data_IF_190552978335
#
_entry.id   IF_190552978335
#
_cell.length_a   1.000
_cell.length_b   1.000
_cell.length_c   1.000
_cell.angle_alpha   90.00
_cell.angle_beta   90.00
_cell.angle_gamma   90.00
#
_symmetry.space_group_name_H-M   'P 1'
#
loop_
_entity.id
_entity.type
_entity.pdbx_description
1 polymer ?
#
# COMPACT_ATOMS: atom_id res chain seq x y z
N UNK A 1 23.90 -1.64 -5.31
CA UNK A 1 23.07 -1.12 -4.26
C UNK A 1 22.69 0.45 -4.98
N UNK A 2 21.50 0.40 -6.11
CA UNK A 2 20.32 1.60 -6.30
C UNK A 2 19.55 1.94 -5.58
N UNK A 3 20.13 2.94 -4.64
CA UNK A 3 19.33 3.84 -3.54
C UNK A 3 17.71 3.87 -4.43
N UNK A 4 16.62 3.53 -3.28
CA UNK A 4 15.44 3.57 -4.09
C UNK A 4 14.62 5.16 -4.34
N UNK A 5 15.27 6.08 -5.05
CA UNK A 5 14.92 6.99 -4.90
C UNK A 5 13.62 7.47 -4.79
N UNK A 6 13.12 7.56 -3.40
CA UNK A 6 12.14 8.37 -2.64
C UNK A 6 10.68 7.48 -3.07
N UNK A 7 10.95 5.80 -3.34
CA UNK A 7 9.89 5.34 -3.40
C UNK A 7 9.92 4.51 -2.08
N UNK A 8 9.05 4.63 -0.93
CA UNK A 8 9.21 3.95 0.38
C UNK A 8 9.03 2.73 0.31
N UNK A 9 9.66 1.76 0.83
CA UNK A 9 9.35 -0.07 0.54
C UNK A 9 9.23 -0.52 -0.80
N UNK A 10 10.14 -0.08 -1.40
CA UNK A 10 10.58 -0.86 -2.98
C UNK A 10 11.38 -2.23 -2.98
N UNK A 11 12.01 -2.53 -1.97
CA UNK A 11 12.65 -3.34 -1.51
C UNK A 11 12.04 -4.68 -0.55
N UNK A 12 10.85 -4.12 -0.06
CA UNK A 12 10.03 -4.78 0.63
C UNK A 12 9.65 -6.45 0.09
N UNK A 13 9.65 -6.88 -0.67
CA UNK A 13 9.53 -8.02 -1.30
C UNK A 13 10.44 -8.83 -0.63
N UNK A 14 11.78 -8.26 -0.53
CA UNK A 14 12.50 -8.74 0.00
C UNK A 14 12.90 -9.46 1.35
N UNK A 15 11.98 -8.32 2.55
CA UNK A 15 11.48 -8.80 3.70
C UNK A 15 10.02 -9.83 3.92
N UNK A 16 8.92 -9.39 2.55
CA UNK A 16 7.88 -9.96 2.90
C UNK A 16 8.55 -11.41 2.47
N UNK A 17 9.51 -11.84 1.76
CA UNK A 17 9.80 -13.34 1.35
C UNK A 17 10.46 -14.01 2.47
N UNK A 18 11.37 -13.34 3.39
CA UNK A 18 12.23 -13.54 4.58
C UNK A 18 11.15 -14.08 5.33
N UNK A 19 10.29 -13.06 5.57
CA UNK A 19 8.76 -13.44 6.72
C UNK A 19 7.95 -14.41 6.28
N UNK A 20 7.74 -14.59 5.17
CA UNK A 20 6.92 -15.74 4.93
C UNK A 20 7.45 -17.13 5.19
N UNK A 21 9.20 -17.28 5.14
CA UNK A 21 9.80 -18.40 5.18
C UNK A 21 9.67 -18.74 6.65
N UNK A 22 10.06 -17.54 7.39
CA UNK A 22 10.17 -17.73 8.83
C UNK A 22 8.92 -18.06 9.26
N UNK A 23 7.92 -18.09 8.95
CA UNK A 23 6.76 -18.31 9.17
C UNK A 23 6.24 -19.62 8.53
N UNK A 24 6.60 -20.59 7.53
CA UNK A 24 6.67 -21.40 6.84
C UNK A 24 7.34 -22.51 7.68
N UNK A 25 8.48 -22.17 8.17
CA UNK A 25 9.35 -23.12 9.29
C UNK A 25 8.64 -23.25 10.21
N UNK A 26 8.12 -22.21 10.82
CA UNK A 26 7.41 -21.79 12.46
C UNK A 26 6.29 -22.82 12.26
N UNK A 27 5.26 -23.14 11.24
CA UNK A 27 4.31 -23.91 10.76
C UNK A 27 4.18 -24.84 10.82
N UNK A 28 5.78 -25.72 10.74
CA UNK A 28 5.98 -26.96 10.28
C UNK A 28 6.30 -27.55 11.74
N UNK A 29 7.04 -26.66 12.76
CA UNK A 29 7.13 -27.16 14.47
C UNK A 29 5.60 -26.15 14.66
N UNK A 30 4.60 -26.56 14.64
CA UNK A 30 3.76 -25.72 15.62
C UNK A 30 2.97 -26.58 16.53
N UNK A 31 2.68 -28.06 15.80
CA UNK A 31 2.13 -29.01 16.84
C UNK A 31 3.15 -29.36 18.53
N UNK A 32 4.82 -29.39 17.94
CA UNK A 32 5.57 -29.43 19.02
C UNK A 32 6.08 -28.20 19.97
N UNK A 33 5.39 -27.28 19.56
CA UNK A 33 5.99 -25.78 20.13
C UNK A 33 4.61 -26.00 21.53
N UNK A 34 4.75 -26.22 22.76
CA UNK A 34 4.58 -25.58 23.85
C UNK A 34 3.72 -24.99 23.70
N UNK A 35 2.21 -25.19 24.39
CA UNK A 35 1.36 -23.44 24.40
C UNK A 35 1.59 -22.62 25.26
N UNK A 36 2.73 -22.69 26.21
CA UNK A 36 3.76 -21.78 27.05
C UNK A 36 4.02 -20.72 26.34
N UNK A 37 4.95 -20.86 24.83
CA UNK A 37 5.27 -20.04 24.12
C UNK A 37 4.17 -19.97 23.15
N UNK A 38 3.28 -20.45 22.93
CA UNK A 38 2.35 -19.54 21.60
C UNK A 38 1.92 -18.04 23.10
N UNK A 39 1.39 -18.55 24.24
CA UNK A 39 0.80 -17.33 24.85
C UNK A 39 2.07 -16.19 25.16
N UNK A 40 3.11 -16.46 25.51
CA UNK A 40 4.42 -16.40 25.32
C UNK A 40 4.87 -15.03 24.49
N UNK A 41 4.43 -15.44 23.03
CA UNK A 41 4.50 -14.86 21.58
C UNK A 41 3.38 -14.24 21.69
N UNK A 42 1.75 -14.32 22.03
CA UNK A 42 1.15 -13.68 21.74
C UNK A 42 1.07 -12.09 22.59
N UNK A 43 1.43 -12.51 24.03
CA UNK A 43 1.93 -11.19 24.62
C UNK A 43 2.49 -10.61 24.24
N UNK A 44 3.87 -11.39 23.66
CA UNK A 44 5.11 -10.17 23.68
C UNK A 44 4.56 -9.17 22.31
N UNK A 45 3.60 -10.25 21.27
CA UNK A 45 3.35 -9.23 20.40
C UNK A 45 2.77 -8.36 20.63
N UNK A 46 1.18 -8.46 21.47
CA UNK A 46 0.29 -7.31 22.49
C UNK A 46 1.14 -6.59 22.78
N UNK A 47 2.23 -6.61 23.59
CA UNK A 47 3.26 -5.63 24.32
C UNK A 47 3.90 -4.61 23.38
N UNK A 48 4.14 -5.35 21.99
CA UNK A 48 4.88 -4.80 20.71
C UNK A 48 4.18 -3.65 20.05
N UNK A 49 2.89 -4.07 19.98
CA UNK A 49 2.08 -3.12 19.58
C UNK A 49 1.40 -2.20 20.71
N UNK A 50 1.63 -2.09 21.89
CA UNK A 50 1.04 -1.17 22.43
C UNK A 50 2.61 -0.57 22.75
N UNK A 51 3.60 -0.93 22.25
CA UNK A 51 4.61 -0.17 22.52
C UNK A 51 4.83 0.62 21.14
N UNK A 52 4.15 0.41 20.22
CA UNK A 52 4.42 0.77 18.52
C UNK A 52 3.50 2.03 18.67
N UNK A 53 2.05 1.95 19.81
CA UNK A 53 1.09 3.12 19.80
C UNK A 53 2.08 4.23 19.85
N UNK A 54 2.69 4.06 21.25
CA UNK A 54 3.30 5.22 22.51
C UNK A 54 4.58 5.56 21.69
N UNK A 55 4.68 5.10 20.67
CA UNK A 55 5.92 5.42 19.99
C UNK A 55 5.88 6.11 18.91
N UNK A 56 4.88 5.69 17.70
CA UNK A 56 4.74 6.53 16.36
C UNK A 56 4.14 7.42 16.77
N UNK A 57 4.38 8.72 16.11
CA UNK A 57 3.93 10.13 15.80
C UNK A 57 2.41 9.77 15.39
N UNK A 58 0.99 10.00 15.84
CA UNK A 58 -0.48 9.53 15.90
C UNK A 58 -0.83 10.51 14.51
N UNK A 59 -0.23 10.86 14.12
CA UNK A 59 -0.57 11.81 12.56
C UNK A 59 -1.01 10.63 11.34
N UNK A 60 -0.38 9.75 11.61
CA UNK A 60 -0.15 8.80 10.05
C UNK A 60 -1.41 7.66 10.65
N UNK A 61 -1.74 7.15 11.60
CA UNK A 61 -2.40 6.14 12.29
C UNK A 61 -3.69 6.36 13.47
N UNK A 62 -4.68 5.77 12.55
CA UNK A 62 -6.31 5.80 13.62
C UNK A 62 -5.79 4.97 14.53
N UNK A 63 -6.28 5.53 15.73
CA UNK A 63 -6.24 4.18 16.99
C UNK A 63 -6.82 3.37 16.91
N UNK A 64 -8.00 3.11 16.20
CA UNK A 64 -8.70 1.85 15.83
C UNK A 64 -7.84 0.86 15.22
N UNK A 65 -6.21 1.11 14.57
CA UNK A 65 -5.78 -0.01 13.96
C UNK A 65 -5.15 -0.68 14.85
N UNK A 66 -4.90 -0.26 16.39
CA UNK A 66 -3.96 -1.07 17.24
C UNK A 66 -5.12 -2.28 17.43
N UNK A 67 -6.35 -1.70 17.91
CA UNK A 67 -7.57 -2.57 18.19
C UNK A 67 -7.77 -4.02 17.05
N UNK A 68 -7.95 -3.85 16.10
CA UNK A 68 -7.62 -4.14 15.20
C UNK A 68 -6.81 -5.16 15.01
N UNK A 69 -5.19 -4.98 15.38
CA UNK A 69 -4.11 -5.75 14.91
C UNK A 69 -4.23 -6.45 16.16
N UNK A 70 -4.90 -6.38 17.72
CA UNK A 70 -5.21 -6.84 18.94
C UNK A 70 -6.07 -7.98 18.28
N UNK A 71 -6.99 -7.64 18.23
CA UNK A 71 -8.32 -8.69 17.83
C UNK A 71 -7.71 -10.18 16.79
N UNK A 72 -6.97 -9.08 15.72
CA UNK A 72 -6.15 -10.74 14.92
C UNK A 72 -5.25 -11.40 15.45
N UNK A 73 -4.75 -10.80 16.07
CA UNK A 73 -3.65 -11.67 17.21
C UNK A 73 -4.61 -12.62 17.87
N UNK A 74 -5.21 -12.11 18.79
CA UNK A 74 -6.12 -12.85 19.42
C UNK A 74 -7.08 -14.02 18.52
N UNK A 75 -7.14 -13.66 17.61
CA UNK A 75 -8.24 -14.81 16.39
C UNK A 75 -7.00 -15.89 16.14
N UNK A 76 -6.12 -15.43 15.78
CA UNK A 76 -4.44 -16.10 15.24
C UNK A 76 -4.47 -16.97 16.41
N UNK A 77 -4.43 -16.95 17.33
CA UNK A 77 -3.77 -17.48 18.41
C UNK A 77 -4.63 -18.55 18.73
N UNK A 78 -6.33 -18.32 19.07
CA UNK A 78 -7.10 -18.97 18.73
C UNK A 78 -7.71 -20.29 17.93
N UNK A 79 -6.99 -19.81 16.75
CA UNK A 79 -7.13 -20.72 16.24
C UNK A 79 -5.73 -21.74 15.86
N UNK A 80 -4.57 -21.52 16.66
CA UNK A 80 -3.59 -21.98 16.82
C UNK A 80 -3.57 -23.52 17.87
N UNK A 81 -4.65 -22.31 19.13
CA UNK A 81 -4.90 -23.26 19.62
C UNK A 81 -6.15 -24.11 19.58
N UNK A 82 -7.38 -24.04 18.27
CA UNK A 82 -8.52 -25.32 17.80
C UNK A 82 -7.20 -26.29 17.22
N UNK A 83 -6.30 -25.68 16.46
CA UNK A 83 -5.44 -26.73 15.82
C UNK A 83 -4.52 -27.46 16.75
N UNK A 84 -3.74 -27.05 17.68
CA UNK A 84 -3.74 -28.28 18.94
C UNK A 84 -4.65 -29.18 19.21
N UNK A 85 -5.83 -28.70 19.45
CA UNK A 85 -7.18 -29.84 19.92
C UNK A 85 -7.63 -30.56 18.84
N UNK A 86 -6.75 -31.20 17.69
CA UNK A 86 -7.00 -32.01 16.56
C UNK A 86 -8.01 -31.78 15.43
N UNK A 87 -8.64 -30.61 15.89
CA UNK A 87 -9.49 -30.19 14.97
C UNK A 87 -8.91 -28.95 13.79
N UNK A 88 -8.09 -29.88 13.31
CA UNK A 88 -7.51 -29.69 11.56
C UNK A 88 -8.24 -28.78 10.55
N UNK A 89 -9.11 -29.75 10.13
CA UNK A 89 -9.94 -29.07 9.12
C UNK A 89 -10.63 -28.18 9.49
N UNK A 90 -11.25 -27.99 10.76
CA UNK A 90 -12.03 -26.66 11.28
C UNK A 90 -11.09 -25.75 11.50
N UNK A 91 -9.74 -25.83 11.73
CA UNK A 91 -8.65 -24.62 11.94
C UNK A 91 -8.33 -24.17 10.73
N UNK A 92 -7.81 -25.09 9.72
CA UNK A 92 -7.69 -24.93 8.10
C UNK A 92 -8.70 -23.97 7.73
N UNK A 93 -10.29 -24.63 7.64
CA UNK A 93 -11.49 -23.67 7.26
C UNK A 93 -11.34 -22.13 7.63
N UNK A 94 -11.51 -22.33 9.28
CA UNK A 94 -11.42 -20.77 10.09
C UNK A 94 -10.33 -19.74 9.83
N UNK A 95 -9.27 -19.88 9.80
CA UNK A 95 -8.06 -19.97 9.27
C UNK A 95 -8.04 -18.77 7.80
N UNK A 96 -8.67 -19.78 6.83
CA UNK A 96 -8.96 -19.40 5.52
C UNK A 96 -9.82 -17.90 5.37
N UNK A 97 -11.13 -18.22 5.80
CA UNK A 97 -12.08 -17.15 6.51
C UNK A 97 -11.44 -16.08 6.98
N UNK A 98 -10.80 -16.39 7.83
CA UNK A 98 -9.78 -15.43 8.97
C UNK A 98 -8.96 -14.33 7.84
N UNK A 99 -8.04 -15.06 6.83
CA UNK A 99 -7.22 -14.20 6.27
C UNK A 99 -8.36 -13.43 5.23
N UNK A 100 -9.25 -13.97 4.91
CA UNK A 100 -10.02 -13.43 3.57
C UNK A 100 -10.80 -12.02 3.96
N UNK A 101 -10.90 -12.22 5.44
CA UNK A 101 -11.68 -10.84 6.07
C UNK A 101 -10.48 -10.01 6.50
N UNK A 102 -9.60 -10.92 6.85
CA UNK A 102 -8.14 -9.42 7.50
C UNK A 102 -7.73 -9.00 5.67
N UNK A 103 -7.75 -9.57 4.28
CA UNK A 103 -7.07 -9.18 3.50
C UNK A 103 -8.03 -8.07 2.92
N UNK A 104 -9.45 -8.20 3.22
CA UNK A 104 -10.62 -7.19 2.60
C UNK A 104 -10.38 -6.28 3.44
N UNK A 105 -10.25 -6.34 5.11
CA UNK A 105 -10.55 -5.00 5.77
C UNK A 105 -8.91 -4.24 5.59
N UNK A 106 -7.61 -5.08 5.26
CA UNK A 106 -6.74 -4.13 4.77
C UNK A 106 -6.74 -3.53 3.66
N UNK A 107 -6.99 -4.26 2.58
CA UNK A 107 -7.60 -3.46 1.37
C UNK A 107 -8.04 -2.75 1.27
N UNK A 108 -9.67 -2.60 2.30
CA UNK A 108 -10.36 -1.59 2.55
C UNK A 108 -9.80 -0.08 2.86
N UNK A 109 -8.98 -0.26 4.08
CA UNK A 109 -8.51 0.87 4.95
C UNK A 109 -7.11 1.16 3.83
N UNK A 110 -6.56 0.47 3.22
CA UNK A 110 -5.14 1.15 2.58
C UNK A 110 -5.10 1.32 1.24
N UNK A 111 -5.85 0.59 0.53
CA UNK A 111 -6.00 0.48 -1.21
C UNK A 111 -7.43 1.54 -1.61
N UNK A 112 -8.36 1.36 -0.56
CA UNK A 112 -9.40 2.30 -1.36
C UNK A 112 -9.32 3.80 -0.95
N UNK A 113 -8.45 4.71 -0.62
CA UNK A 113 -8.37 5.73 -0.82
C UNK A 113 -8.90 6.47 -2.15
N UNK A 114 -10.22 6.35 -2.17
CA UNK A 114 -11.26 6.87 -3.33
C UNK A 114 -11.13 8.98 -3.50
N UNK A 115 -10.17 9.24 -4.85
CA UNK A 115 -10.26 10.69 -5.10
C UNK A 115 -11.98 10.48 -5.33
N UNK A 116 -12.87 11.40 -5.22
CA UNK A 116 -14.04 12.15 -5.81
C UNK A 116 -13.66 12.08 -7.56
N UNK A 117 -14.74 11.25 -8.12
CA UNK A 117 -14.79 11.21 -9.84
C UNK A 117 -14.58 12.84 -10.24
N UNK A 118 -15.33 13.39 -9.53
CA UNK A 118 -15.50 15.03 -9.85
C UNK A 118 -14.29 15.74 -9.58
N UNK A 119 -13.36 15.38 -8.81
CA UNK A 119 -12.58 16.54 -8.26
C UNK A 119 -11.09 16.24 -9.30
N UNK A 120 -11.50 14.27 -9.63
CA UNK A 120 -10.05 13.95 -10.86
C UNK A 120 -10.74 14.61 -11.95
N UNK A 121 -12.06 14.43 -12.68
CA UNK A 121 -12.24 15.18 -14.09
C UNK A 121 -12.23 16.63 -14.30
N UNK A 122 -12.07 17.27 -12.90
CA UNK A 122 -11.97 18.93 -12.63
C UNK A 122 -11.06 19.43 -13.90
N UNK A 123 -11.70 20.34 -14.91
CA UNK A 123 -11.27 20.95 -15.67
C UNK A 123 -10.60 20.53 -17.20
N UNK A 124 -11.01 18.93 -17.03
CA UNK A 124 -10.77 18.02 -18.45
C UNK A 124 -11.60 19.46 -19.55
N UNK A 125 -12.56 19.58 -19.35
CA UNK A 125 -13.03 19.74 -20.75
C UNK A 125 -13.25 20.97 -20.85
N UNK A 126 -12.60 22.26 -19.77
CA UNK A 126 -11.65 23.41 -20.10
C UNK A 126 -10.60 23.32 -21.01
N UNK A 127 -9.48 22.62 -20.26
CA UNK A 127 -8.94 22.03 -21.36
C UNK A 127 -8.68 21.27 -22.56
N UNK A 128 -10.09 20.37 -22.78
CA UNK A 128 -10.11 20.30 -24.20
C UNK A 128 -10.34 21.14 -24.88
N UNK A 129 -11.16 22.14 -24.29
CA UNK A 129 -11.90 23.72 -25.27
C UNK A 129 -10.72 24.40 -25.34
N UNK A 130 -9.67 24.18 -24.52
CA UNK A 130 -8.27 25.00 -25.20
C UNK A 130 -7.88 24.24 -26.10
N UNK A 131 -7.29 23.48 -25.85
CA UNK A 131 -6.63 22.41 -26.90
C UNK A 131 -7.71 22.15 -28.40
N UNK A 132 -8.85 22.74 -28.42
CA UNK A 132 -9.45 22.32 -29.84
C UNK A 132 -9.04 23.86 -30.60
N UNK A 133 -8.92 24.97 -30.15
CA UNK A 133 -8.76 26.15 -30.34
C UNK A 133 -7.62 26.06 -30.61
N UNK A 134 -6.14 25.36 -30.52
CA UNK A 134 -4.94 25.43 -30.64
C UNK A 134 -4.49 24.44 -31.65
N UNK A 135 -5.48 23.46 -32.04
CA UNK A 135 -5.54 22.77 -33.25
C UNK A 135 -5.27 23.20 -34.56
N UNK A 136 -5.83 24.15 -34.90
CA UNK A 136 -5.75 25.08 -36.46
C UNK A 136 -3.97 25.04 -36.58
N UNK A 137 -3.41 25.37 -36.08
CA UNK A 137 -2.03 25.62 -36.14
C UNK A 137 -1.10 24.36 -37.07
N UNK A 138 -0.98 24.59 -37.85
CA UNK A 138 0.08 23.60 -38.81
C UNK A 138 1.58 23.34 -38.21
N UNK A 139 1.56 24.23 -37.39
CA UNK A 139 3.17 23.63 -36.56
C UNK A 139 2.96 23.27 -35.57
N UNK A 140 4.70 22.25 -35.56
CA UNK A 140 4.60 21.29 -34.22
C UNK A 140 4.61 22.22 -32.87
N UNK A 141 3.87 21.93 -31.65
CA UNK A 141 3.81 22.36 -30.67
C UNK A 141 3.77 21.45 -29.41
N UNK A 142 3.97 21.94 -28.64
CA UNK A 142 3.80 21.30 -27.05
C UNK A 142 3.22 22.38 -25.79
N UNK A 143 2.56 21.96 -25.09
CA UNK A 143 1.64 22.50 -24.29
C UNK A 143 1.91 21.85 -22.64
N UNK A 144 2.49 22.54 -21.94
CA UNK A 144 2.73 22.32 -20.46
C UNK A 144 1.97 23.05 -19.27
N UNK A 145 1.10 22.28 -18.64
CA UNK A 145 0.05 22.87 -17.20
C UNK A 145 0.78 22.98 -16.49
N UNK A 146 1.06 24.58 -15.91
CA UNK A 146 1.62 25.70 -14.88
C UNK A 146 1.72 24.67 -13.80
N UNK A 147 -0.06 24.45 -13.05
CA UNK A 147 -0.75 23.72 -12.12
C UNK A 147 -1.16 22.14 -12.58
N UNK A 148 -0.26 21.18 -11.81
CA UNK A 148 -0.05 19.80 -12.64
C UNK A 148 -0.99 19.00 -11.55
N UNK A 149 -2.48 18.32 -11.89
CA UNK A 149 -2.95 17.43 -10.82
C UNK A 149 -2.03 15.93 -10.46
N UNK A 150 -1.27 15.84 -11.70
CA UNK A 150 -0.53 14.27 -11.64
C UNK A 150 0.54 14.57 -12.42
N UNK A 151 2.01 13.88 -12.69
CA UNK A 151 2.58 14.17 -13.71
C UNK A 151 2.22 13.52 -15.12
N UNK A 152 1.25 12.90 -15.30
CA UNK A 152 0.69 12.60 -16.44
C UNK A 152 -0.54 13.34 -16.85
N UNK A 153 -0.65 14.57 -16.35
CA UNK A 153 -1.50 15.35 -16.91
C UNK A 153 -2.05 15.34 -18.53
N UNK A 154 -0.82 15.62 -19.20
CA UNK A 154 -0.61 15.53 -20.56
C UNK A 154 -1.23 14.12 -21.35
N UNK A 155 -1.06 13.05 -21.10
CA UNK A 155 -1.40 11.66 -21.27
C UNK A 155 -3.41 11.69 -20.70
N UNK A 156 -3.26 12.06 -19.48
CA UNK A 156 -4.78 12.00 -19.13
C UNK A 156 -5.69 13.13 -19.36
N UNK A 157 -5.33 14.72 -19.82
CA UNK A 157 -6.13 15.26 -20.55
C UNK A 157 -6.06 15.41 -21.82
N UNK A 158 -5.38 14.43 -22.92
CA UNK A 158 -5.29 14.29 -23.92
C UNK A 158 -4.49 15.90 -24.80
N UNK A 159 -3.69 16.03 -24.21
CA UNK A 159 -3.05 17.29 -24.53
C UNK A 159 -1.24 16.72 -25.07
N UNK A 160 -0.47 17.32 -26.11
CA UNK A 160 0.64 17.37 -26.50
C UNK A 160 1.56 18.23 -25.28
N UNK A 161 2.45 16.94 -24.30
CA UNK A 161 2.84 17.42 -23.13
C UNK A 161 4.40 17.23 -23.91
N UNK A 162 5.30 17.60 -22.68
CA UNK A 162 6.54 17.09 -22.91
C UNK A 162 6.76 16.25 -21.25
N UNK A 163 6.38 16.64 -20.34
CA UNK A 163 6.29 16.48 -19.29
C UNK A 163 5.63 14.92 -19.10
N UNK A 164 6.24 13.47 -18.33
CA UNK A 164 5.96 12.29 -18.66
C UNK A 164 6.55 11.86 -17.37
N UNK A 165 5.64 11.32 -16.51
CA UNK A 165 6.18 10.16 -15.71
C UNK A 165 7.33 8.98 -16.12
N UNK A 166 8.22 8.71 -16.38
CA UNK A 166 8.78 7.85 -16.46
C UNK A 166 10.04 7.36 -15.64
N UNK A 167 10.31 6.30 -15.62
CA UNK A 167 11.58 5.92 -14.68
C UNK A 167 13.01 6.12 -15.84
N UNK A 168 12.63 6.29 -16.99
CA UNK A 168 13.39 6.44 -18.21
C UNK A 168 13.52 8.15 -18.35
N UNK A 169 12.88 8.68 -17.89
CA UNK A 169 12.97 10.10 -18.47
C UNK A 169 14.28 11.19 -18.71
N UNK A 170 14.69 12.02 -19.54
CA UNK A 170 15.84 12.36 -19.97
C UNK A 170 15.89 13.35 -18.50
N UNK A 171 17.13 13.26 -17.93
CA UNK A 171 17.54 14.39 -16.68
C UNK A 171 17.66 15.84 -16.97
N UNK A 172 18.39 16.15 -18.20
CA UNK A 172 17.76 16.99 -18.51
C UNK A 172 16.45 17.93 -19.34
N UNK A 173 16.07 17.06 -19.69
CA UNK A 173 14.44 17.52 -19.59
C UNK A 173 13.83 17.96 -18.17
N UNK A 174 14.39 16.88 -16.95
CA UNK A 174 13.52 17.48 -15.97
C UNK A 174 14.13 18.57 -15.18
N UNK A 175 15.49 18.98 -15.60
CA UNK A 175 16.58 20.06 -14.82
C UNK A 175 15.38 21.59 -15.92
N UNK A 176 15.50 21.41 -17.24
CA UNK A 176 14.72 22.38 -17.67
C UNK A 176 13.16 23.01 -17.37
N UNK A 177 12.51 21.81 -16.78
CA UNK A 177 11.10 22.34 -16.08
C UNK A 177 11.32 22.42 -15.24
N UNK A 178 12.36 22.47 -14.35
CA UNK A 178 12.73 22.99 -12.74
C UNK A 178 12.97 24.66 -12.45
N UNK A 179 13.52 25.02 -13.89
CA UNK A 179 13.68 26.31 -14.09
C UNK A 179 12.80 27.20 -14.60
N UNK A 180 11.74 26.86 -15.22
CA UNK A 180 10.69 27.04 -15.73
C UNK A 180 9.83 27.63 -14.50
#
# INVERSE_FOLDING_TARGET
LHYPNSLPCRQSFIYIFLMLFVCFRAFQYLRDIPRRHVAAAFWGSVCFVILAEKLVEQEHFHFAVYYVAIFFLAAYTGLIYLYKKRRRELAAFLALALVAVEAAVNTTVTSVTTTSREAYTRDNKEVQALMEKLEPAEDFYRVEKKTRKTKNDGAWMNFPSVSLFSSTANADLTKFFKRM
#
